data_IF_937270411191
#
_entry.id   IF_937270411191
#
_cell.length_a   1.000
_cell.length_b   1.000
_cell.length_c   1.000
_cell.angle_alpha   90.00
_cell.angle_beta   90.00
_cell.angle_gamma   90.00
#
_symmetry.space_group_name_H-M   'P 1'
#
loop_
_entity.id
_entity.type
_entity.pdbx_description
1 polymer ?
#
# COMPACT_ATOMS: atom_id res chain seq x y z
N UNK A 1 -15.26 0.99 3.31
CA UNK A 1 -16.06 0.01 2.96
C UNK A 1 -15.05 -0.80 1.92
N UNK A 2 -15.24 -1.98 1.47
CA UNK A 2 -14.36 -3.14 1.22
C UNK A 2 -15.53 -3.48 -0.05
N UNK A 3 -14.99 -3.35 -1.34
CA UNK A 3 -15.48 -4.28 -2.72
C UNK A 3 -14.83 -5.22 -2.95
N UNK A 4 -14.98 -6.07 -4.06
CA UNK A 4 -14.99 -7.00 -4.49
C UNK A 4 -14.93 -7.02 -6.11
N UNK A 5 -13.67 -7.27 -6.60
CA UNK A 5 -13.66 -7.27 -8.17
C UNK A 5 -14.11 -8.81 -8.75
N UNK A 6 -15.15 -9.05 -9.74
CA UNK A 6 -15.68 -10.54 -9.76
C UNK A 6 -15.55 -10.49 -11.63
N UNK A 7 -15.56 -11.79 -12.16
CA UNK A 7 -15.59 -12.26 -13.09
C UNK A 7 -16.99 -12.98 -13.60
N UNK A 8 -17.85 -12.40 -14.00
CA UNK A 8 -19.45 -13.31 -14.50
C UNK A 8 -18.78 -14.41 -14.97
N UNK A 9 -19.41 -15.33 -14.72
CA UNK A 9 -19.55 -16.60 -15.55
C UNK A 9 -20.20 -17.25 -16.91
N UNK A 10 -20.96 -16.06 -17.01
CA UNK A 10 -21.60 -16.23 -17.73
C UNK A 10 -21.49 -14.73 -19.15
N UNK A 11 -20.87 -14.12 -18.71
CA UNK A 11 -20.29 -12.91 -19.56
C UNK A 11 -19.11 -13.15 -19.31
N UNK A 12 -18.00 -12.69 -20.87
CA UNK A 12 -17.06 -11.87 -20.25
C UNK A 12 -16.64 -10.52 -20.21
N UNK A 13 -16.95 -10.83 -18.80
CA UNK A 13 -17.40 -9.22 -18.28
C UNK A 13 -16.98 -9.09 -16.47
N UNK A 14 -16.02 -8.30 -16.07
CA UNK A 14 -15.81 -8.09 -15.08
C UNK A 14 -16.42 -6.79 -14.44
N UNK A 15 -16.74 -6.77 -13.39
CA UNK A 15 -17.07 -5.72 -12.17
C UNK A 15 -16.82 -5.57 -11.18
N UNK A 16 -17.23 -4.38 -10.44
CA UNK A 16 -16.99 -4.32 -8.95
C UNK A 16 -18.12 -3.72 -8.17
N UNK A 17 -18.59 -5.02 -7.00
CA UNK A 17 -19.31 -4.59 -6.20
C UNK A 17 -19.28 -4.79 -5.29
N UNK A 18 -19.91 -3.79 -4.04
CA UNK A 18 -19.90 -3.82 -2.40
C UNK A 18 -19.54 -5.83 -1.88
N UNK A 19 -18.94 -5.64 -1.38
CA UNK A 19 -18.74 -7.64 -0.38
C UNK A 19 -20.32 -7.63 0.15
N UNK A 20 -21.10 -6.91 0.62
CA UNK A 20 -22.33 -7.19 1.12
C UNK A 20 -23.59 -7.64 -0.49
N UNK A 21 -23.34 -7.65 -1.32
CA UNK A 21 -23.76 -8.25 -2.50
C UNK A 21 -23.75 -9.54 -2.94
N UNK A 22 -22.58 -10.07 -1.99
CA UNK A 22 -22.50 -11.55 -2.14
C UNK A 22 -23.89 -12.43 -0.94
N UNK A 23 -24.28 -13.39 -1.97
CA UNK A 23 -25.57 -14.00 -0.87
C UNK A 23 -24.80 -14.88 0.24
N UNK A 24 -23.18 -15.42 0.10
CA UNK A 24 -23.06 -16.78 1.13
C UNK A 24 -22.79 -15.26 2.08
N UNK A 25 -23.49 -14.91 3.24
CA UNK A 25 -23.16 -13.60 4.06
C UNK A 25 -21.90 -14.29 5.04
N UNK A 26 -21.72 -15.56 5.06
CA UNK A 26 -20.74 -15.96 6.21
C UNK A 26 -19.27 -15.78 5.12
N UNK A 27 -19.51 -16.19 3.80
CA UNK A 27 -17.47 -15.82 3.10
C UNK A 27 -17.66 -14.40 3.18
N UNK A 28 -18.81 -13.46 2.87
CA UNK A 28 -18.58 -11.98 3.00
C UNK A 28 -18.32 -10.99 4.27
N UNK A 29 -18.59 -12.34 5.44
CA UNK A 29 -17.94 -11.57 6.28
C UNK A 29 -16.58 -11.86 6.68
N UNK A 30 -15.58 -12.97 6.93
CA UNK A 30 -14.54 -13.67 6.60
C UNK A 30 -13.71 -12.67 5.67
N UNK A 31 -14.38 -12.22 4.82
CA UNK A 31 -13.30 -11.21 3.56
C UNK A 31 -13.53 -9.81 4.63
N UNK A 32 -14.52 -9.35 5.14
CA UNK A 32 -13.94 -7.95 5.77
C UNK A 32 -13.53 -8.36 7.19
N UNK A 33 -13.39 -9.06 8.05
CA UNK A 33 -12.74 -9.47 9.58
C UNK A 33 -11.17 -10.20 9.34
N UNK A 34 -11.46 -11.14 8.06
CA UNK A 34 -10.37 -11.86 8.12
C UNK A 34 -8.66 -11.39 7.45
N UNK A 35 -7.88 -10.88 7.72
CA UNK A 35 -6.45 -10.00 7.09
C UNK A 35 -5.98 -11.60 5.99
N UNK A 36 -6.65 -11.67 4.63
CA UNK A 36 -5.95 -12.79 4.02
C UNK A 36 -6.59 -14.03 3.47
N UNK A 37 -8.05 -13.67 3.95
CA UNK A 37 -9.29 -14.49 3.87
C UNK A 37 -9.26 -14.69 2.30
N UNK A 38 -9.43 -13.23 1.11
CA UNK A 38 -9.03 -13.35 -0.23
C UNK A 38 -8.19 -14.62 -0.95
N UNK A 39 -7.15 -14.85 0.07
CA UNK A 39 -6.80 -15.66 -0.84
C UNK A 39 -7.00 -17.43 -0.98
N UNK A 40 -7.81 -17.83 -0.25
CA UNK A 40 -9.01 -18.68 0.18
C UNK A 40 -10.16 -18.65 -1.13
N UNK A 41 -10.54 -17.78 -1.08
CA UNK A 41 -11.63 -17.26 -1.81
C UNK A 41 -11.55 -16.91 -3.26
N UNK A 42 -10.07 -16.08 -3.54
CA UNK A 42 -9.68 -16.64 -5.28
C UNK A 42 -9.52 -17.55 -5.86
N UNK A 43 -10.25 -16.89 -6.89
CA UNK A 43 -10.69 -18.50 -8.03
C UNK A 43 -11.88 -19.07 -7.57
N UNK A 44 -12.48 -19.00 -6.51
CA UNK A 44 -13.87 -19.58 -6.45
C UNK A 44 -14.59 -18.70 -6.80
N UNK A 45 -16.18 -19.90 -7.14
CA UNK A 45 -17.27 -19.03 -7.98
C UNK A 45 -18.19 -19.24 -6.79
N UNK A 46 -18.43 -18.01 -6.44
CA UNK A 46 -19.43 -17.69 -5.46
C UNK A 46 -20.99 -16.74 -5.98
N UNK A 47 -22.36 -16.82 -5.40
CA UNK A 47 -23.35 -16.43 -5.87
C UNK A 47 -23.35 -14.64 -5.57
N UNK A 48 -23.86 -14.08 -6.22
CA UNK A 48 -23.63 -12.82 -6.22
C UNK A 48 -25.19 -11.81 -6.53
N UNK A 49 -25.65 -11.30 -5.85
CA UNK A 49 -27.19 -10.36 -6.40
C UNK A 49 -26.53 -8.97 -7.16
N UNK A 50 -27.16 -9.55 -8.44
CA UNK A 50 -26.84 -7.83 -9.65
C UNK A 50 -28.12 -6.76 -9.15
N UNK A 51 -28.93 -7.32 -9.32
CA UNK A 51 -30.21 -6.47 -8.21
C UNK A 51 -31.07 -6.97 -7.63
N UNK A 52 -31.46 -6.17 -6.54
CA UNK A 52 -32.66 -7.31 -5.35
C UNK A 52 -33.48 -7.73 -6.19
N UNK A 53 -34.20 -7.85 -6.98
CA UNK A 53 -34.79 -8.03 -7.64
C UNK A 53 -34.46 -9.56 -8.90
N UNK A 54 -33.60 -9.28 -9.11
CA UNK A 54 -33.08 -10.38 -10.33
C UNK A 54 -32.55 -11.57 -9.14
N UNK A 55 -32.83 -12.82 -9.80
CA UNK A 55 -32.00 -13.96 -8.96
C UNK A 55 -30.24 -13.65 -9.05
N UNK A 56 -30.00 -14.10 -7.89
CA UNK A 56 -28.08 -14.38 -7.62
C UNK A 56 -27.66 -14.77 -9.04
N UNK A 57 -26.80 -14.61 -8.87
CA UNK A 57 -25.91 -15.11 -10.81
C UNK A 57 -24.36 -15.58 -10.09
N UNK A 58 -23.52 -16.51 -10.77
CA UNK A 58 -22.15 -17.27 -10.63
C UNK A 58 -21.56 -16.51 -10.99
N UNK A 59 -20.44 -15.65 -9.99
CA UNK A 59 -19.36 -15.27 -10.59
C UNK A 59 -18.40 -15.66 -9.61
N UNK A 60 -17.02 -15.95 -10.40
CA UNK A 60 -15.90 -15.23 -10.00
C UNK A 60 -14.79 -15.15 -9.07
N UNK A 61 -14.40 -14.86 -7.83
CA UNK A 61 -14.09 -13.87 -6.99
C UNK A 61 -12.29 -13.14 -7.46
N UNK A 62 -12.21 -12.27 -7.89
CA UNK A 62 -10.78 -12.04 -8.22
C UNK A 62 -9.81 -11.32 -6.93
N UNK A 63 -10.72 -10.82 -6.29
CA UNK A 63 -9.39 -9.52 -6.01
C UNK A 63 -10.50 -8.75 -4.86
N UNK A 64 -9.79 -8.33 -3.47
CA UNK A 64 -10.78 -7.29 -2.51
C UNK A 64 -10.41 -5.98 -2.25
N UNK A 65 -10.95 -4.94 -2.19
CA UNK A 65 -9.99 -3.76 -1.69
C UNK A 65 -11.43 -2.74 -1.79
N UNK A 66 -10.73 -1.26 -1.49
CA UNK A 66 -11.01 -0.15 -2.26
C UNK A 66 -12.03 0.00 -3.43
N UNK A 67 -13.15 0.51 -3.92
CA UNK A 67 -14.03 0.35 -5.08
C UNK A 67 -12.78 1.46 -6.20
N UNK A 68 -11.95 2.45 -5.69
CA UNK A 68 -11.53 2.91 -6.50
C UNK A 68 -10.81 2.79 -7.53
N UNK A 69 -10.12 1.51 -6.42
CA UNK A 69 -8.43 0.25 -6.77
C UNK A 69 -9.02 -0.37 -7.65
N UNK A 70 -9.95 -1.16 -7.20
CA UNK A 70 -10.58 -2.13 -8.15
C UNK A 70 -11.07 -1.75 -9.26
N UNK A 71 -11.76 -0.71 -9.62
CA UNK A 71 -12.40 -0.03 -10.45
C UNK A 71 -11.05 -0.04 -11.71
N UNK A 72 -9.99 0.69 -11.18
CA UNK A 72 -8.57 0.40 -12.02
C UNK A 72 -8.30 -0.60 -12.24
N UNK A 73 -8.16 -1.92 -11.40
CA UNK A 73 -7.56 -3.15 -12.15
C UNK A 73 -9.07 -3.41 -12.75
N UNK A 74 -10.50 -3.21 -12.90
CA UNK A 74 -11.19 -3.67 -14.10
C UNK A 74 -11.07 -3.16 -15.21
N UNK A 75 -10.88 -1.63 -15.28
CA UNK A 75 -10.80 -1.40 -16.53
C UNK A 75 -9.61 -1.69 -17.59
N UNK A 76 -8.43 -2.03 -16.36
CA UNK A 76 -7.30 -2.53 -17.22
C UNK A 76 -7.70 -4.40 -17.94
N UNK A 77 -8.34 -4.96 -17.30
CA UNK A 77 -8.66 -6.05 -17.30
C UNK A 77 -9.59 -6.23 -18.37
N UNK A 78 -10.39 -5.34 -18.77
CA UNK A 78 -11.47 -4.93 -19.58
C UNK A 78 -10.89 -4.19 -20.96
N UNK A 79 -9.48 -3.28 -20.85
CA UNK A 79 -9.12 -3.52 -21.96
C UNK A 79 -7.80 -4.09 -22.78
N UNK A 80 -7.17 -4.89 -21.84
CA UNK A 80 -6.09 -5.81 -21.88
C UNK A 80 -6.55 -7.14 -23.02
N UNK A 81 -8.02 -7.51 -22.40
CA UNK A 81 -8.41 -8.58 -23.59
C UNK A 81 -8.10 -9.95 -22.82
N UNK A 82 -7.35 -10.11 -21.35
CA UNK A 82 -6.81 -10.68 -21.54
C UNK A 82 -7.66 -11.96 -20.78
N UNK A 83 -7.28 -13.19 -21.22
CA UNK A 83 -7.87 -14.24 -20.76
C UNK A 83 -7.42 -14.76 -19.93
N UNK A 84 -8.03 -14.92 -18.56
CA UNK A 84 -8.28 -16.15 -17.44
C UNK A 84 -6.66 -17.12 -17.64
N UNK A 85 -5.84 -16.79 -16.52
CA UNK A 85 -5.39 -17.79 -15.24
C UNK A 85 -4.45 -17.66 -14.67
N UNK A 86 -4.36 -17.04 -13.48
CA UNK A 86 -3.47 -18.25 -12.56
C UNK A 86 -2.63 -17.30 -11.85
N UNK A 87 -1.98 -16.25 -12.71
CA UNK A 87 -0.36 -15.51 -12.16
C UNK A 87 -0.64 -14.02 -11.91
N UNK A 88 -0.80 -13.70 -10.43
CA UNK A 88 -0.26 -12.48 -9.94
C UNK A 88 0.48 -12.83 -8.78
N UNK A 89 1.70 -13.61 -8.95
CA UNK A 89 2.89 -13.50 -7.99
C UNK A 89 4.24 -13.32 -9.14
N UNK A 90 4.70 -12.15 -9.13
CA UNK A 90 5.71 -12.24 -9.48
C UNK A 90 5.77 -11.56 -11.33
N UNK A 91 4.78 -10.74 -11.62
CA UNK A 91 5.30 -10.42 -12.96
C UNK A 91 5.91 -8.60 -12.83
N UNK A 92 7.01 -8.42 -12.35
CA UNK A 92 8.14 -7.14 -12.73
C UNK A 92 6.62 -6.30 -13.62
N UNK A 93 7.49 -5.18 -12.78
CA UNK A 93 7.09 -3.60 -13.87
C UNK A 93 7.60 -3.59 -14.89
N UNK A 94 6.96 -4.45 -15.93
CA UNK A 94 7.13 -3.91 -17.41
C UNK A 94 6.53 -3.16 -17.63
N UNK A 95 6.92 -2.23 -18.05
CA UNK A 95 6.29 -0.96 -18.88
C UNK A 95 5.63 -2.03 -20.49
N UNK A 96 4.16 -2.00 -20.32
CA UNK A 96 3.46 -1.82 -21.60
C UNK A 96 3.94 -0.32 -22.55
N UNK A 97 4.16 -0.51 -23.76
CA UNK A 97 4.41 0.71 -24.72
C UNK A 97 3.10 1.33 -24.72
N UNK A 98 2.18 1.96 -23.76
CA UNK A 98 1.52 3.10 -23.81
C UNK A 98 2.46 4.68 -23.52
N UNK A 99 3.10 5.46 -24.18
CA UNK A 99 3.74 6.11 -24.12
C UNK A 99 3.43 7.55 -23.14
N UNK A 100 2.22 7.36 -23.52
CA UNK A 100 2.08 8.65 -22.84
C UNK A 100 1.44 7.86 -21.06
N UNK A 101 1.23 6.63 -21.08
CA UNK A 101 1.70 6.33 -19.52
C UNK A 101 3.22 6.10 -18.90
N UNK A 102 3.58 5.71 -19.78
CA UNK A 102 4.91 6.22 -19.91
C UNK A 102 5.41 6.91 -18.71
N UNK A 103 5.32 7.88 -19.15
CA UNK A 103 5.75 9.37 -19.03
C UNK A 103 5.13 10.05 -17.43
N UNK A 104 3.81 9.62 -16.65
CA UNK A 104 3.76 9.81 -15.59
C UNK A 104 3.89 8.76 -14.41
N UNK A 105 4.50 7.40 -15.24
CA UNK A 105 5.38 6.32 -14.18
C UNK A 105 6.92 6.60 -14.35
N UNK A 106 7.21 7.59 -15.23
CA UNK A 106 8.79 8.15 -15.09
C UNK A 106 8.85 9.08 -14.08
N UNK A 107 8.10 10.08 -14.43
CA UNK A 107 8.05 11.32 -13.02
C UNK A 107 7.44 10.97 -11.92
N UNK A 108 6.41 10.15 -11.58
CA UNK A 108 6.42 9.70 -10.46
C UNK A 108 7.89 8.91 -9.71
N UNK A 109 8.43 7.96 -10.73
CA UNK A 109 9.24 7.59 -10.06
C UNK A 109 10.62 8.30 -9.82
N UNK A 110 10.73 9.71 -10.74
CA UNK A 110 11.54 10.35 -10.20
C UNK A 110 12.02 11.31 -9.10
N UNK A 111 10.18 11.20 -9.01
CA UNK A 111 9.62 12.78 -7.97
C UNK A 111 9.82 11.11 -6.79
N UNK A 112 9.74 10.09 -6.26
CA UNK A 112 10.30 9.35 -5.44
C UNK A 112 11.26 9.10 -5.17
N UNK A 113 12.21 9.03 -5.99
CA UNK A 113 13.79 9.08 -6.12
C UNK A 113 14.43 10.38 -5.30
N UNK A 114 13.90 11.28 -5.38
CA UNK A 114 13.76 12.79 -4.97
C UNK A 114 13.55 13.01 -3.59
N UNK A 115 12.10 12.38 -3.26
CA UNK A 115 12.12 11.96 -1.65
C UNK A 115 12.87 11.29 -1.21
N UNK A 116 13.41 10.57 -1.80
CA UNK A 116 13.65 9.40 -0.76
C UNK A 116 15.19 10.16 -0.43
N UNK A 117 16.10 10.62 -1.56
CA UNK A 117 17.42 11.18 -1.13
C UNK A 117 17.03 12.73 -0.13
N UNK A 118 15.86 13.19 -0.24
CA UNK A 118 15.84 14.00 0.65
C UNK A 118 15.20 13.71 1.79
N UNK A 119 14.74 12.56 2.26
CA UNK A 119 14.79 11.73 3.45
C UNK A 119 15.99 11.10 4.22
N UNK A 120 16.82 10.72 3.05
CA UNK A 120 18.39 10.12 3.83
C UNK A 120 18.74 11.69 4.28
N UNK A 121 19.19 12.96 3.55
CA UNK A 121 19.68 13.61 3.77
C UNK A 121 19.41 14.33 4.93
N UNK A 122 17.56 14.61 5.14
CA UNK A 122 17.21 14.44 6.59
C UNK A 122 17.41 13.73 7.54
N UNK A 123 17.59 12.42 7.44
CA UNK A 123 18.19 11.55 8.65
C UNK A 123 19.26 12.41 8.77
N UNK A 124 20.65 12.40 8.06
CA UNK A 124 21.92 12.48 8.04
C UNK A 124 21.92 13.70 9.20
N UNK A 125 20.81 15.50 8.60
CA UNK A 125 21.53 16.29 9.24
C UNK A 125 20.73 15.77 10.62
N UNK A 126 19.81 15.22 10.78
CA UNK A 126 19.05 14.73 12.13
C UNK A 126 20.17 13.92 13.04
N UNK A 127 21.04 12.71 12.65
CA UNK A 127 21.92 12.42 13.50
C UNK A 127 23.23 13.66 13.93
N UNK A 128 23.40 14.10 12.97
CA UNK A 128 24.48 15.41 12.82
C UNK A 128 24.38 16.57 14.16
N UNK A 129 22.81 16.81 14.03
CA UNK A 129 22.88 17.35 15.03
C UNK A 129 22.37 16.80 16.44
N UNK A 130 21.88 15.31 16.71
CA UNK A 130 22.39 14.70 17.73
C UNK A 130 23.43 14.71 18.28
N UNK A 131 24.60 14.54 17.44
CA UNK A 131 26.27 14.55 17.63
C UNK A 131 26.34 15.84 18.02
N UNK A 132 26.31 17.30 17.52
CA UNK A 132 26.31 18.64 18.00
C UNK A 132 25.88 18.80 19.23
N UNK A 133 24.28 18.36 20.06
CA UNK A 133 23.89 17.97 21.17
C UNK A 133 24.96 17.88 22.42
N UNK A 134 25.44 16.32 22.13
CA UNK A 134 26.35 15.74 22.47
C UNK A 134 27.43 16.60 23.06
N UNK A 135 28.16 16.60 21.66
CA UNK A 135 29.37 17.48 22.33
C UNK A 135 29.06 19.33 22.45
N UNK A 136 28.07 19.96 22.80
CA UNK A 136 27.70 20.70 23.46
C UNK A 136 27.40 20.35 24.74
N UNK A 137 26.56 19.47 25.01
CA UNK A 137 26.79 19.33 26.36
C UNK A 137 28.34 18.73 27.43
N UNK A 138 29.31 18.03 26.26
CA UNK A 138 30.19 17.78 27.03
C UNK A 138 30.69 19.32 27.12
N UNK A 139 31.03 20.19 26.00
CA UNK A 139 31.93 21.18 26.85
C UNK A 139 31.33 22.21 27.95
N UNK A 140 29.97 21.73 27.78
CA UNK A 140 29.20 22.85 29.39
C UNK A 140 29.73 22.37 30.39
N UNK A 141 29.43 20.68 30.30
CA UNK A 141 30.48 19.94 31.76
C UNK A 141 31.73 20.19 31.81
N UNK A 142 32.73 20.32 30.88
CA UNK A 142 34.11 20.69 31.39
C UNK A 142 34.21 22.19 31.56
N UNK A 143 33.67 23.55 31.60
CA UNK A 143 33.56 24.35 31.46
C UNK A 143 32.85 24.34 33.41
N UNK A 144 32.04 23.25 33.41
CA UNK A 144 31.65 23.53 34.92
C UNK A 144 32.82 23.08 35.56
N UNK A 145 33.40 22.15 35.19
CA UNK A 145 34.31 21.42 35.58
C UNK A 145 35.54 22.35 36.28
N UNK A 146 36.49 22.87 35.05
CA UNK A 146 37.01 24.00 35.11
C UNK A 146 37.12 24.95 36.21
N UNK A 147 35.60 25.62 36.20
CA UNK A 147 35.05 26.72 37.50
C UNK A 147 34.68 25.99 39.00
N UNK A 148 35.50 24.83 39.00
CA UNK A 148 35.05 24.01 40.09
C UNK A 148 36.28 24.03 40.73
N UNK A 149 37.55 23.47 39.86
CA UNK A 149 38.71 23.90 40.00
C UNK A 149 39.23 25.14 40.69
N UNK A 150 38.86 25.97 40.07
CA UNK A 150 39.68 27.22 40.61
C UNK A 150 39.42 27.63 41.89
N UNK A 151 38.47 26.79 42.35
CA UNK A 151 38.20 27.60 43.56
C UNK A 151 38.52 26.32 45.25
N UNK A 152 39.88 26.35 45.09
CA UNK A 152 40.82 25.79 46.48
C UNK A 152 41.40 26.63 46.71
N UNK A 153 41.31 27.71 47.61
CA UNK A 153 42.70 28.33 48.46
C UNK A 153 43.26 27.34 49.54
N UNK A 154 44.39 27.04 49.08
CA UNK A 154 45.48 26.60 50.32
C UNK A 154 45.10 27.27 51.08
N UNK A 155 44.88 26.82 52.48
CA UNK A 155 44.78 27.09 54.01
C UNK A 155 46.39 27.34 54.28
N UNK A 156 46.79 28.08 54.66
CA UNK A 156 48.35 28.81 55.04
C UNK A 156 48.03 28.38 57.11
#
# INVERSE_FOLDING_TARGET
MDHILIKWTQEEKWDVYPIRAMVNTAVGFRLLTEPGAIDDVRGTIELFTWKDSEPPAPAEVLDIGKARVLETKRARLASAGLRDEGDVMTESLECSPNEEFCSQCENMRRELDVVKRRNEDLEAAHESQKVLKKLKKMLDDMKSIDAISAVRPCPQ
#
